data_IF_378490002154
#
_entry.id   IF_378490002154
#
_cell.length_a   1.000
_cell.length_b   1.000
_cell.length_c   1.000
_cell.angle_alpha   90.00
_cell.angle_beta   90.00
_cell.angle_gamma   90.00
#
_symmetry.space_group_name_H-M   'P 1'
#
loop_
_entity.id
_entity.type
_entity.pdbx_description
1 polymer ?
#
# COMPACT_ATOMS: atom_id res chain seq x y z
N UNK A 1 -6.48 4.53 8.71
CA UNK A 1 -5.73 3.99 9.80
C UNK A 1 -4.15 4.54 10.02
N UNK A 2 -3.93 4.84 8.45
CA UNK A 2 -2.40 6.04 8.62
C UNK A 2 -2.94 7.00 8.67
N UNK A 3 -1.69 8.34 9.34
CA UNK A 3 -2.62 9.54 9.48
C UNK A 3 -1.06 10.54 9.88
N UNK A 4 0.26 10.28 8.74
CA UNK A 4 1.00 10.77 9.03
C UNK A 4 1.19 12.25 8.46
N UNK A 5 0.59 11.67 7.16
CA UNK A 5 0.56 12.95 6.16
C UNK A 5 -0.64 13.90 6.42
N UNK A 6 -1.80 13.19 7.05
CA UNK A 6 -2.81 14.38 7.47
C UNK A 6 -2.61 14.81 8.66
N UNK A 7 -1.28 14.56 9.73
CA UNK A 7 -1.44 15.59 10.51
C UNK A 7 -0.69 16.34 10.29
N UNK A 8 0.49 16.52 9.60
CA UNK A 8 1.38 16.99 8.83
C UNK A 8 0.46 18.46 8.04
N UNK A 9 -0.74 18.24 7.14
CA UNK A 9 -1.55 18.85 6.89
C UNK A 9 -2.44 19.66 7.94
N UNK A 10 -2.91 18.95 8.93
CA UNK A 10 -3.26 19.90 10.05
C UNK A 10 -2.14 20.85 10.77
N UNK A 11 -1.24 20.53 10.74
CA UNK A 11 -0.55 21.15 11.85
C UNK A 11 0.01 22.90 10.52
N UNK A 12 0.24 22.17 9.53
CA UNK A 12 0.48 22.73 8.47
C UNK A 12 -0.36 24.51 8.07
N UNK A 13 -2.17 24.24 8.00
CA UNK A 13 -3.15 24.78 7.92
C UNK A 13 -3.01 25.46 9.58
N UNK A 14 -2.91 24.93 10.50
CA UNK A 14 -3.06 25.41 11.89
C UNK A 14 -2.06 26.80 12.11
N UNK A 15 -0.89 26.56 11.51
CA UNK A 15 0.11 27.34 11.50
C UNK A 15 -0.40 28.45 10.70
N UNK A 16 -1.20 28.50 9.55
CA UNK A 16 -1.86 29.52 8.73
C UNK A 16 -3.26 29.69 9.17
N UNK A 17 -3.33 29.87 10.66
CA UNK A 17 -4.66 30.48 11.19
C UNK A 17 -6.02 29.62 10.53
N UNK A 18 -5.98 28.62 10.14
CA UNK A 18 -7.29 27.62 9.87
C UNK A 18 -7.23 27.00 11.53
N UNK A 19 -8.89 27.18 11.89
CA UNK A 19 -9.26 25.75 12.93
C UNK A 19 -9.50 24.38 12.02
N UNK A 20 -8.49 23.31 13.07
CA UNK A 20 -8.60 21.76 12.16
C UNK A 20 -9.21 21.27 12.82
N UNK A 21 -10.67 20.53 12.63
CA UNK A 21 -11.40 19.80 13.46
C UNK A 21 -10.47 18.34 12.96
N UNK A 22 -9.78 17.74 13.78
CA UNK A 22 -9.13 16.15 13.01
C UNK A 22 -9.92 14.91 13.89
N UNK A 23 -10.94 14.45 12.76
CA UNK A 23 -11.69 13.28 13.30
C UNK A 23 -11.05 11.68 13.65
N UNK A 24 -9.78 11.92 13.18
CA UNK A 24 -9.04 10.92 13.18
C UNK A 24 -8.75 10.06 11.90
N UNK A 25 -9.32 8.57 12.26
CA UNK A 25 -8.90 7.63 11.31
C UNK A 25 -10.25 6.72 11.10
N UNK A 26 -10.52 6.11 9.70
CA UNK A 26 -11.35 5.44 9.47
C UNK A 26 -12.98 5.64 10.36
N UNK A 27 -13.48 7.26 9.89
CA UNK A 27 -14.27 7.55 10.48
C UNK A 27 -15.71 7.42 9.14
N UNK A 28 -16.45 7.18 9.22
CA UNK A 28 -17.96 7.00 8.51
C UNK A 28 -18.26 7.91 7.90
N UNK A 29 -18.62 7.88 6.93
CA UNK A 29 -19.20 9.13 5.95
C UNK A 29 -20.58 9.84 6.83
N UNK A 30 -21.33 9.36 7.45
CA UNK A 30 -22.31 9.78 8.21
C UNK A 30 -21.88 10.60 9.05
N UNK A 31 -20.61 10.33 9.82
CA UNK A 31 -19.82 10.91 10.93
C UNK A 31 -19.30 12.06 10.47
N UNK A 32 -18.58 12.26 9.37
CA UNK A 32 -17.98 13.27 8.51
C UNK A 32 -18.61 14.29 8.36
N UNK A 33 -19.77 13.98 7.67
CA UNK A 33 -20.71 14.97 7.11
C UNK A 33 -21.79 15.43 8.38
N UNK A 34 -21.75 14.81 9.77
CA UNK A 34 -22.39 15.24 10.96
C UNK A 34 -21.86 16.28 11.56
N UNK A 35 -20.41 16.13 11.87
CA UNK A 35 -19.68 16.49 12.69
C UNK A 35 -18.74 18.35 11.59
N UNK A 36 -19.19 17.99 10.19
CA UNK A 36 -19.07 19.30 9.93
C UNK A 36 -19.76 20.39 9.39
N UNK A 37 -21.34 19.76 9.98
CA UNK A 37 -22.33 20.26 10.06
C UNK A 37 -22.67 20.96 11.61
N UNK A 38 -22.04 20.39 13.00
CA UNK A 38 -21.93 21.03 13.71
C UNK A 38 -20.78 21.87 13.89
N UNK A 39 -20.07 21.64 13.55
CA UNK A 39 -18.54 22.75 13.69
C UNK A 39 -18.86 23.84 12.80
N UNK A 40 -19.75 23.91 11.63
CA UNK A 40 -20.36 24.77 10.51
C UNK A 40 -18.86 24.80 9.56
N UNK A 41 -17.99 23.50 9.12
CA UNK A 41 -17.10 23.72 8.73
C UNK A 41 -17.10 24.07 7.57
N UNK A 42 -16.15 25.15 6.80
CA UNK A 42 -16.22 25.68 5.42
C UNK A 42 -15.75 24.91 4.36
N UNK A 43 -14.54 24.05 4.97
CA UNK A 43 -13.99 22.55 3.83
C UNK A 43 -14.12 21.29 4.60
N UNK A 44 -14.35 20.26 3.88
CA UNK A 44 -13.66 18.68 4.27
C UNK A 44 -12.70 18.10 3.41
N UNK A 45 -11.85 17.49 4.19
CA UNK A 45 -10.92 17.16 3.57
C UNK A 45 -10.78 15.52 4.48
N UNK A 46 -10.32 14.92 3.20
CA UNK A 46 -10.37 13.36 3.15
C UNK A 46 -8.64 12.66 2.79
N UNK A 47 -8.17 11.82 3.73
CA UNK A 47 -7.25 11.35 3.44
C UNK A 47 -7.23 10.16 3.46
N UNK A 48 -6.50 9.17 2.41
CA UNK A 48 -6.78 7.71 1.75
C UNK A 48 -5.04 7.48 1.58
N UNK A 49 -4.95 6.12 1.92
CA UNK A 49 -3.49 5.00 1.94
C UNK A 49 -3.44 4.13 1.08
N UNK A 50 -4.84 3.24 0.93
CA UNK A 50 -4.78 2.50 -0.13
C UNK A 50 -5.94 2.45 -1.31
N UNK A 51 -6.15 1.69 -1.87
CA UNK A 51 -6.61 1.70 -3.21
C UNK A 51 -8.36 1.69 -2.80
N UNK A 52 -8.94 0.81 -1.75
CA UNK A 52 -10.49 1.06 -1.18
C UNK A 52 -10.87 1.97 -0.90
N UNK A 53 -9.90 2.95 -0.48
CA UNK A 53 -9.96 4.41 0.38
C UNK A 53 -10.52 5.16 -0.67
N UNK A 54 -10.19 5.50 -2.42
CA UNK A 54 -11.00 6.22 -3.00
C UNK A 54 -12.35 5.75 -3.17
N UNK A 55 -12.83 4.96 -3.53
CA UNK A 55 -14.23 4.41 -3.39
C UNK A 55 -14.93 5.05 -2.32
N UNK A 56 -14.39 5.17 -1.25
CA UNK A 56 -14.85 5.95 0.11
C UNK A 56 -15.17 7.32 -0.12
N UNK A 57 -13.80 8.12 -0.58
CA UNK A 57 -13.91 9.34 -1.13
C UNK A 57 -15.10 9.43 -2.23
N UNK A 58 -15.37 8.89 -3.26
CA UNK A 58 -16.35 8.81 -4.51
C UNK A 58 -17.35 8.95 -3.68
N UNK A 59 -17.95 7.47 -2.40
CA UNK A 59 -19.04 7.90 -2.19
C UNK A 59 -19.37 9.25 -1.43
N UNK A 60 -18.26 9.73 -0.71
CA UNK A 60 -18.70 10.45 0.72
C UNK A 60 -18.84 11.78 -0.44
N UNK A 61 -18.20 12.25 -1.68
CA UNK A 61 -18.51 13.49 -2.65
C UNK A 61 -20.01 13.08 -2.97
N UNK A 62 -20.35 11.59 -3.26
CA UNK A 62 -21.78 11.38 -3.34
C UNK A 62 -22.74 11.74 -2.45
N UNK A 63 -22.27 11.38 -1.20
CA UNK A 63 -23.56 11.63 0.04
C UNK A 63 -23.52 13.06 -0.24
N UNK A 64 -23.05 14.01 0.25
CA UNK A 64 -22.29 15.70 -0.15
C UNK A 64 -23.23 15.76 -0.77
N UNK A 65 -23.54 15.77 -2.05
CA UNK A 65 -24.20 15.84 -3.15
C UNK A 65 -25.69 15.76 -2.87
N UNK A 66 -26.12 14.88 -2.06
CA UNK A 66 -27.40 14.07 -1.73
C UNK A 66 -28.01 14.97 -0.92
N UNK A 67 -27.16 15.18 0.33
CA UNK A 67 -27.73 16.21 1.29
C UNK A 67 -27.38 18.24 1.08
N UNK A 68 -28.58 18.58 1.33
CA UNK A 68 -28.77 20.09 0.74
C UNK A 68 -28.00 21.13 1.51
N UNK A 69 -27.35 20.83 2.94
CA UNK A 69 -26.21 21.83 3.65
C UNK A 69 -25.33 21.66 2.66
N UNK A 70 -24.62 20.57 2.15
CA UNK A 70 -23.35 20.90 1.63
C UNK A 70 -23.69 21.70 -0.34
N UNK A 71 -24.79 20.45 -0.73
CA UNK A 71 -24.73 21.28 -1.97
C UNK A 71 -24.97 22.55 -2.00
N UNK A 72 -26.00 23.05 -1.52
CA UNK A 72 -26.47 24.30 -1.35
C UNK A 72 -25.25 25.51 -1.12
N UNK A 73 -24.30 24.69 0.00
CA UNK A 73 -23.00 25.95 0.01
C UNK A 73 -22.27 25.69 -0.55
N UNK A 74 -21.67 24.49 -1.08
CA UNK A 74 -21.14 24.15 -1.98
C UNK A 74 -19.65 23.71 -1.16
N UNK A 75 -19.96 23.74 -0.38
CA UNK A 75 -18.34 23.27 0.71
C UNK A 75 -18.07 22.46 -0.18
N UNK A 76 -16.41 23.10 -0.64
CA UNK A 76 -15.34 22.32 -1.19
C UNK A 76 -14.37 20.84 -0.06
N UNK A 77 -14.67 19.96 -0.78
CA UNK A 77 -14.41 18.95 -0.68
C UNK A 77 -12.42 18.57 -1.10
N UNK A 78 -11.74 18.69 -0.37
CA UNK A 78 -10.14 18.37 -0.25
C UNK A 78 -9.95 16.89 -0.53
N UNK A 79 -9.37 16.71 -1.30
CA UNK A 79 -8.74 15.13 -1.66
C UNK A 79 -7.63 15.29 -1.51
N UNK A 80 -6.85 14.15 -0.89
CA UNK A 80 -5.04 14.37 -0.61
C UNK A 80 -4.81 12.14 -0.41
N UNK A 81 -3.59 12.24 -0.25
CA UNK A 81 -2.94 11.37 0.32
C UNK A 81 -2.79 10.01 -0.82
N UNK A 82 -1.98 9.07 -0.08
CA UNK A 82 -0.84 8.59 -1.16
C UNK A 82 -1.44 7.71 -2.37
N UNK A 83 -2.91 7.24 -2.75
CA UNK A 83 -3.51 6.58 -3.50
C UNK A 83 -4.11 7.72 -4.30
N UNK A 84 -4.56 9.16 -4.23
CA UNK A 84 -5.17 9.63 -4.47
C UNK A 84 -4.34 10.48 -5.61
N UNK A 85 -4.82 10.98 -6.81
CA UNK A 85 -4.85 11.81 -7.80
C UNK A 85 -5.05 12.79 -8.35
N UNK A 86 -4.59 13.64 -8.94
CA UNK A 86 -4.98 14.98 -10.26
C UNK A 86 -6.31 14.15 -10.98
N UNK A 87 -5.79 12.96 -11.78
CA UNK A 87 -6.17 12.46 -12.33
C UNK A 87 -7.48 11.53 -12.18
N UNK A 88 -7.20 11.05 -11.04
CA UNK A 88 -8.32 9.95 -10.30
C UNK A 88 -9.32 10.79 -10.00
N UNK A 89 -9.06 12.07 -8.93
CA UNK A 89 -10.12 13.08 -8.75
C UNK A 89 -10.73 13.54 -9.72
N UNK A 90 -9.91 14.08 -10.56
CA UNK A 90 -10.97 14.64 -12.19
C UNK A 90 -12.14 13.41 -12.49
N UNK A 91 -11.87 12.06 -12.75
CA UNK A 91 -12.47 11.55 -13.50
C UNK A 91 -13.20 10.97 -12.84
N UNK A 92 -12.67 10.22 -11.54
CA UNK A 92 -13.88 9.59 -10.63
C UNK A 92 -14.16 10.45 -9.78
N UNK A 93 -14.21 11.21 -8.86
CA UNK A 93 -14.51 11.96 -7.61
C UNK A 93 -15.20 12.83 -7.98
N UNK A 94 -14.53 14.32 -8.93
CA UNK A 94 -15.26 15.20 -8.95
C UNK A 94 -16.36 15.39 -9.56
N UNK A 95 -17.37 14.10 -10.55
CA UNK A 95 -18.35 14.00 -11.25
C UNK A 95 -19.12 13.51 -10.26
N UNK A 96 -19.28 12.80 -9.27
CA UNK A 96 -20.12 12.64 -7.98
C UNK A 96 -20.69 14.11 -7.30
N UNK A 97 -20.21 15.16 -7.31
CA UNK A 97 -20.69 16.89 -6.21
C UNK A 97 -20.54 17.69 -7.19
N UNK A 98 -21.27 18.71 -7.13
CA UNK A 98 -21.63 19.86 -8.05
C UNK A 98 -20.23 20.97 -6.99
N UNK A 99 -20.51 20.76 -5.91
CA UNK A 99 -19.63 21.80 -5.21
C UNK A 99 -18.03 21.54 -5.70
N UNK A 100 -16.97 21.92 -5.21
CA UNK A 100 -15.49 22.23 -5.47
C UNK A 100 -15.24 20.76 -5.11
N UNK A 101 -14.56 19.95 -5.87
CA UNK A 101 -13.61 18.99 -5.58
C UNK A 101 -12.20 19.35 -5.55
N UNK A 102 -11.54 19.08 -4.70
CA UNK A 102 -9.85 19.43 -5.31
C UNK A 102 -9.02 18.39 -4.97
N UNK A 103 -8.18 18.00 -5.41
CA UNK A 103 -6.89 17.14 -5.36
C UNK A 103 -5.79 18.22 -4.70
N UNK A 104 -5.00 17.72 -3.47
CA UNK A 104 -4.27 18.43 -3.12
C UNK A 104 -2.73 17.71 -2.84
N UNK A 105 -2.08 17.89 -3.08
CA UNK A 105 -0.72 16.65 -3.72
C UNK A 105 0.33 16.55 -2.36
N UNK A 106 0.52 18.13 -1.14
CA UNK A 106 1.33 17.54 -0.38
C UNK A 106 0.47 18.78 0.42
N UNK A 107 1.30 18.61 1.72
CA UNK A 107 0.74 19.85 3.16
C UNK A 107 0.94 21.33 2.36
N UNK A 108 1.95 21.62 1.98
CA UNK A 108 2.58 22.86 1.21
C UNK A 108 1.32 23.53 0.89
N UNK A 109 0.33 23.09 -0.38
CA UNK A 109 -0.12 23.14 -0.92
C UNK A 109 -1.76 23.02 -0.42
N UNK A 110 -2.08 22.32 0.55
CA UNK A 110 -3.01 22.94 1.39
C UNK A 110 -3.31 24.45 1.98
N UNK A 111 -2.74 24.79 2.68
CA UNK A 111 -2.78 26.50 2.64
C UNK A 111 -3.24 27.39 1.54
N UNK A 112 -2.32 27.56 0.15
CA UNK A 112 -2.84 27.78 -1.17
C UNK A 112 -4.24 27.64 -1.47
N UNK A 113 -4.59 26.16 -1.22
CA UNK A 113 -5.74 25.99 -1.98
C UNK A 113 -6.78 26.20 -0.94
N UNK A 114 -6.97 25.85 -0.05
CA UNK A 114 -8.03 26.30 1.29
C UNK A 114 -7.91 28.11 1.00
N UNK A 115 -7.11 28.92 1.21
CA UNK A 115 -7.24 30.54 1.19
C UNK A 115 -7.76 30.98 -0.42
N UNK A 116 -7.44 30.26 -0.96
CA UNK A 116 -8.12 30.51 -2.58
C UNK A 116 -9.57 30.60 -2.46
N UNK A 117 -9.99 29.26 -1.92
CA UNK A 117 -11.43 28.61 -1.87
C UNK A 117 -11.85 29.58 -0.97
N UNK A 118 -11.78 29.96 -0.13
CA UNK A 118 -12.13 31.07 0.92
C UNK A 118 -12.35 32.54 0.69
N UNK A 119 -11.45 33.10 -0.31
CA UNK A 119 -11.59 34.26 -0.86
C UNK A 119 -12.53 34.63 -1.67
N UNK A 120 -12.94 35.95 -0.96
CA UNK A 120 -14.24 36.25 -1.58
C UNK A 120 -13.96 36.43 -3.66
N UNK A 121 -12.72 37.35 -3.57
CA UNK A 121 -12.30 37.76 -4.95
C UNK A 121 -11.60 36.55 -5.71
N UNK A 122 -11.11 35.64 -5.10
CA UNK A 122 -10.04 34.88 -5.79
C UNK A 122 -11.02 33.48 -5.82
N UNK A 123 -11.80 33.20 -4.87
CA UNK A 123 -12.73 31.31 -5.44
C UNK A 123 -13.53 31.54 -6.50
N UNK A 124 -13.83 32.29 -7.03
CA UNK A 124 -14.63 32.39 -8.22
C UNK A 124 -13.26 31.86 -9.53
N UNK A 125 -12.47 32.52 -9.57
CA UNK A 125 -11.34 32.26 -10.58
C UNK A 125 -10.70 30.93 -10.64
N UNK A 126 -9.85 30.85 -9.33
CA UNK A 126 -9.11 29.67 -8.91
C UNK A 126 -10.72 28.48 -9.61
N UNK A 127 -11.67 28.17 -9.27
CA UNK A 127 -12.93 27.62 -9.15
C UNK A 127 -12.83 27.06 -11.29
N UNK A 128 -12.36 28.44 -11.74
CA UNK A 128 -12.63 28.39 -13.10
C UNK A 128 -11.56 27.95 -13.73
N UNK A 129 -10.37 27.95 -13.18
CA UNK A 129 -9.10 27.05 -13.54
C UNK A 129 -9.37 25.99 -13.22
N UNK A 130 -9.26 25.20 -12.17
CA UNK A 130 -9.80 24.26 -11.71
C UNK A 130 -11.06 23.51 -12.55
N UNK A 131 -11.87 23.98 -12.66
CA UNK A 131 -12.78 23.41 -13.76
C UNK A 131 -12.22 23.00 -15.23
N UNK A 132 -12.16 24.01 -15.93
CA UNK A 132 -11.34 24.07 -16.87
C UNK A 132 -9.96 22.70 -17.08
N UNK A 133 -9.06 22.71 -15.98
CA UNK A 133 -7.81 21.91 -16.03
C UNK A 133 -8.46 20.18 -15.48
N UNK A 134 -9.98 20.41 -14.87
CA UNK A 134 -10.27 19.06 -14.83
C UNK A 134 -11.29 18.46 -15.90
N UNK A 135 -11.53 19.73 -16.48
CA UNK A 135 -12.16 19.27 -18.16
C UNK A 135 -10.97 18.83 -19.32
N UNK A 136 -10.43 19.61 -19.21
CA UNK A 136 -9.18 18.97 -20.26
C UNK A 136 -8.97 17.91 -20.11
N UNK A 137 -8.08 17.11 -18.57
CA UNK A 137 -7.75 15.88 -17.82
C UNK A 137 -8.86 15.05 -18.41
N UNK A 138 -10.16 15.17 -17.97
CA UNK A 138 -11.50 14.29 -18.44
C UNK A 138 -11.33 13.81 -19.77
N UNK A 139 -11.11 15.40 -20.60
CA UNK A 139 -11.06 14.84 -22.45
C UNK A 139 -9.70 14.20 -22.62
N UNK A 140 -8.33 14.17 -22.12
CA UNK A 140 -7.13 13.68 -22.33
C UNK A 140 -7.56 11.86 -22.12
N UNK A 141 -7.94 11.82 -20.40
CA UNK A 141 -8.26 10.20 -20.10
C UNK A 141 -8.73 9.91 -21.22
N UNK A 142 -10.31 10.43 -21.69
CA UNK A 142 -11.20 9.59 -22.65
C UNK A 142 -10.45 9.28 -23.65
N UNK A 143 -9.63 10.42 -24.30
CA UNK A 143 -9.40 10.34 -25.72
C UNK A 143 -7.93 9.15 -25.79
N UNK A 144 -7.35 8.81 -24.63
CA UNK A 144 -6.27 8.07 -24.78
C UNK A 144 -6.45 6.45 -25.01
N UNK A 145 -6.11 6.18 -26.33
CA UNK A 145 -6.35 5.02 -26.74
C UNK A 145 -5.94 3.84 -26.16
N UNK A 146 -7.09 2.79 -25.44
CA UNK A 146 -6.72 1.58 -24.94
C UNK A 146 -5.51 1.09 -25.32
N UNK A 147 -4.57 0.62 -24.68
CA UNK A 147 -3.89 -0.37 -25.16
C UNK A 147 -4.16 -1.92 -25.63
N UNK A 148 -4.11 -1.78 -26.80
CA UNK A 148 -4.86 -3.32 -27.15
C UNK A 148 -4.61 -4.60 -26.39
N UNK A 149 -5.56 -5.11 -25.60
CA UNK A 149 -5.53 -6.17 -25.14
C UNK A 149 -5.71 -7.24 -25.54
N UNK A 150 -5.20 -8.43 -24.76
CA UNK A 150 -5.90 -10.27 -25.25
C UNK A 150 -6.19 -10.33 -24.95
N UNK A 151 -7.56 -11.71 -24.86
CA UNK A 151 -8.26 -12.44 -24.08
C UNK A 151 -7.71 -12.91 -22.63
N UNK A 152 -8.26 -13.35 -21.72
CA UNK A 152 -7.62 -14.24 -20.70
C UNK A 152 -7.17 -15.73 -21.22
N UNK A 153 -7.84 -16.29 -22.32
CA UNK A 153 -6.71 -17.28 -22.61
C UNK A 153 -6.17 -17.29 -23.64
N UNK A 154 -5.45 -16.24 -24.24
CA UNK A 154 -4.07 -16.13 -24.42
C UNK A 154 -3.50 -15.87 -24.26
N UNK A 155 -3.56 -14.54 -22.93
CA UNK A 155 -2.86 -14.00 -21.96
C UNK A 155 -2.01 -15.17 -21.10
N UNK A 156 -3.20 -16.35 -20.70
CA UNK A 156 -2.66 -17.90 -19.95
C UNK A 156 -2.13 -18.80 -21.35
N UNK A 157 -2.15 -18.72 -22.37
CA UNK A 157 -1.06 -19.35 -23.46
C UNK A 157 -0.33 -18.87 -23.59
N UNK A 158 0.66 -17.43 -23.10
CA UNK A 158 2.05 -16.51 -23.31
C UNK A 158 2.16 -16.47 -21.75
N UNK A 159 2.26 -17.32 -21.20
CA UNK A 159 2.75 -17.60 -19.32
C UNK A 159 4.26 -17.24 -19.62
N UNK A 160 4.51 -16.74 -18.37
CA UNK A 160 6.15 -17.10 -18.14
C UNK A 160 6.05 -18.27 -18.46
N UNK A 161 7.04 -19.03 -19.38
CA UNK A 161 8.04 -20.12 -20.14
C UNK A 161 9.02 -20.45 -18.83
N UNK A 162 8.68 -21.51 -17.75
CA UNK A 162 9.84 -21.96 -16.86
C UNK A 162 9.43 -23.40 -17.44
N UNK A 163 10.73 -24.27 -17.35
CA UNK A 163 11.23 -25.35 -17.60
C UNK A 163 10.98 -25.97 -16.23
N UNK A 164 9.78 -26.44 -15.57
CA UNK A 164 9.44 -27.18 -14.22
C UNK A 164 10.68 -28.35 -14.35
N UNK A 165 10.65 -29.54 -15.35
CA UNK A 165 11.31 -30.66 -15.53
C UNK A 165 13.49 -30.27 -14.95
N UNK A 166 13.80 -29.32 -15.56
CA UNK A 166 15.17 -28.96 -15.32
C UNK A 166 15.21 -28.11 -14.05
N UNK A 167 13.66 -27.36 -13.16
CA UNK A 167 13.85 -26.93 -12.32
C UNK A 167 13.33 -27.32 -11.27
N UNK A 168 14.24 -27.72 -9.87
CA UNK A 168 14.18 -28.18 -8.74
C UNK A 168 13.68 -26.86 -7.59
N UNK A 169 12.64 -27.05 -6.94
CA UNK A 169 12.31 -25.95 -6.19
C UNK A 169 13.11 -26.50 -4.69
N UNK A 170 13.72 -25.32 -4.02
CA UNK A 170 14.61 -25.38 -3.06
C UNK A 170 13.09 -26.28 -2.05
N UNK A 171 13.48 -27.01 -1.14
CA UNK A 171 12.58 -27.70 0.08
C UNK A 171 12.68 -26.55 1.14
N UNK A 172 12.17 -26.12 1.75
CA UNK A 172 11.77 -24.86 3.13
C UNK A 172 12.44 -26.13 4.41
N UNK A 173 13.85 -25.48 4.80
CA UNK A 173 14.14 -26.03 6.56
C UNK A 173 13.05 -26.50 7.24
N UNK A 174 11.87 -26.29 7.06
CA UNK A 174 10.55 -26.23 7.84
C UNK A 174 9.35 -26.11 7.01
N UNK A 175 8.48 -26.65 7.53
CA UNK A 175 6.86 -26.70 7.13
C UNK A 175 6.32 -26.59 8.04
N UNK A 176 5.46 -25.56 8.16
CA UNK A 176 4.43 -24.33 8.86
C UNK A 176 4.70 -22.88 9.42
N UNK A 177 4.03 -22.85 10.71
CA UNK A 177 4.25 -21.80 10.77
C UNK A 177 5.19 -21.49 12.10
N UNK A 178 5.97 -20.01 11.91
CA UNK A 178 6.49 -19.75 13.25
C UNK A 178 6.38 -18.07 13.82
N UNK A 179 6.15 -17.73 14.80
CA UNK A 179 6.26 -16.62 15.78
C UNK A 179 7.34 -15.88 16.00
N UNK A 180 7.93 -14.80 15.79
CA UNK A 180 8.86 -13.96 16.31
C UNK A 180 7.95 -12.93 17.34
N UNK A 181 7.96 -12.75 18.56
CA UNK A 181 8.07 -11.88 19.58
C UNK A 181 9.24 -11.25 20.14
N UNK A 182 8.93 -9.61 20.32
CA UNK A 182 9.39 -8.90 20.43
C UNK A 182 10.94 -9.00 19.98
N UNK A 183 10.70 -8.60 18.69
CA UNK A 183 11.90 -8.84 17.63
C UNK A 183 13.22 -7.54 18.27
N UNK A 184 14.36 -7.69 18.16
CA UNK A 184 15.12 -6.95 18.46
C UNK A 184 15.30 -5.82 17.73
N UNK A 185 14.30 -4.25 18.07
CA UNK A 185 14.72 -3.17 17.60
C UNK A 185 16.09 -2.65 17.08
N UNK A 186 17.09 -2.73 17.57
CA UNK A 186 18.43 -2.66 17.49
C UNK A 186 19.15 -3.54 16.16
N UNK A 187 18.19 -4.85 15.89
CA UNK A 187 18.77 -5.42 14.75
C UNK A 187 18.07 -4.79 13.80
N UNK A 188 16.85 -4.70 13.74
CA UNK A 188 15.88 -3.98 12.88
C UNK A 188 16.49 -2.44 12.66
N UNK A 189 17.15 -1.87 13.14
CA UNK A 189 17.65 -0.74 12.91
C UNK A 189 19.39 -0.50 11.90
N UNK A 190 19.33 -1.27 11.71
CA UNK A 190 20.47 -1.70 10.51
C UNK A 190 19.57 -2.08 9.14
N UNK A 191 18.39 -2.64 8.80
CA UNK A 191 17.48 -2.56 7.84
C UNK A 191 17.06 -1.62 7.58
N UNK A 192 16.89 -0.44 7.86
CA UNK A 192 16.07 1.08 7.82
C UNK A 192 16.90 1.20 6.40
N UNK A 193 15.49 1.47 5.27
CA UNK A 193 15.92 2.13 4.40
C UNK A 193 15.43 3.67 4.49
N UNK A 194 16.03 5.16 5.05
CA UNK A 194 16.26 6.17 5.24
C UNK A 194 15.24 7.00 3.60
N UNK A 195 15.32 6.62 2.68
CA UNK A 195 15.08 7.28 1.41
C UNK A 195 13.78 7.70 1.84
N UNK A 196 12.62 7.08 2.27
CA UNK A 196 11.09 7.31 2.83
C UNK A 196 10.97 7.79 4.16
N UNK A 197 12.04 8.13 4.91
CA UNK A 197 11.76 8.96 5.91
C UNK A 197 11.54 10.11 5.91
N UNK A 198 13.32 10.83 4.71
CA UNK A 198 13.15 11.98 3.99
C UNK A 198 11.75 12.34 3.42
N UNK A 199 10.94 11.64 2.69
CA UNK A 199 10.00 11.80 1.81
C UNK A 199 8.55 12.03 2.64
N UNK A 200 8.75 11.49 4.01
CA UNK A 200 7.65 12.00 4.44
C UNK A 200 8.13 13.30 5.56
N UNK A 201 8.69 13.93 6.05
CA UNK A 201 9.11 15.28 5.76
C UNK A 201 9.52 15.90 5.01
N UNK A 202 8.57 15.69 3.91
CA UNK A 202 8.39 16.82 1.94
C UNK A 202 10.35 16.69 1.68
N UNK A 203 10.62 15.81 1.98
CA UNK A 203 12.47 16.56 1.65
C UNK A 203 13.22 15.50 0.50
N UNK A 204 13.40 16.08 -0.26
CA UNK A 204 13.43 15.16 -1.68
C UNK A 204 14.53 15.25 -2.04
N UNK A 205 15.10 13.66 -2.56
CA UNK A 205 16.39 13.70 -2.66
C UNK A 205 16.79 12.09 -2.20
N UNK A 206 18.00 11.44 -2.88
CA UNK A 206 18.36 10.20 -2.39
C UNK A 206 18.88 9.75 -1.59
N UNK A 207 19.17 8.98 -0.09
CA UNK A 207 19.69 8.76 0.83
C UNK A 207 21.02 7.92 0.40
N UNK A 208 22.53 8.39 0.95
CA UNK A 208 23.13 9.22 1.79
C UNK A 208 23.03 10.84 1.18
N UNK A 209 22.71 11.07 -0.18
CA UNK A 209 23.50 12.36 -0.86
C UNK A 209 22.86 13.48 -0.73
N UNK A 210 21.09 13.31 -0.22
CA UNK A 210 20.10 14.62 0.17
C UNK A 210 21.00 14.79 1.06
N UNK A 211 21.94 14.52 2.32
CA UNK A 211 22.65 14.81 3.33
C UNK A 211 23.58 16.08 3.11
N UNK A 212 23.50 16.34 1.39
CA UNK A 212 25.00 17.26 1.39
C UNK A 212 24.21 18.23 0.23
N UNK A 213 23.04 18.20 -0.12
CA UNK A 213 22.27 18.57 -1.15
C UNK A 213 22.47 20.43 -0.73
N UNK A 214 22.36 21.25 -1.25
CA UNK A 214 22.59 22.50 -1.54
C UNK A 214 21.63 23.39 -0.62
N UNK A 215 20.77 22.49 -0.87
CA UNK A 215 19.02 23.64 -0.79
C UNK A 215 18.53 23.03 0.63
N UNK A 216 18.81 21.43 0.57
CA UNK A 216 17.51 20.79 1.88
C UNK A 216 18.50 20.47 2.89
N UNK A 217 19.87 20.70 2.19
CA UNK A 217 21.25 19.13 3.12
C UNK A 217 21.34 19.73 4.51
N UNK A 218 20.70 21.11 5.10
CA UNK A 218 20.74 21.48 6.91
C UNK A 218 19.75 20.90 7.46
N UNK A 219 18.36 21.00 6.32
CA UNK A 219 17.03 20.70 7.12
C UNK A 219 17.34 19.69 7.30
N UNK A 220 17.65 18.59 6.14
CA UNK A 220 17.53 16.62 6.08
C UNK A 220 18.86 16.39 7.03
N UNK A 221 20.08 16.55 7.00
CA UNK A 221 21.03 16.49 8.36
C UNK A 221 20.45 17.06 9.64
N UNK A 222 19.41 17.78 9.77
CA UNK A 222 18.68 18.09 11.44
C UNK A 222 17.82 16.96 11.44
N UNK A 223 16.67 16.61 10.59
CA UNK A 223 15.79 15.79 10.81
C UNK A 223 16.24 14.97 11.21
N UNK A 224 17.61 13.91 10.13
CA UNK A 224 18.01 13.22 10.71
C UNK A 224 18.72 12.79 11.68
N UNK A 225 19.10 13.55 12.63
CA UNK A 225 19.56 13.60 14.06
C UNK A 225 18.36 13.60 14.58
N UNK A 226 17.68 14.49 14.68
CA UNK A 226 16.82 14.64 15.35
C UNK A 226 15.96 12.63 15.75
N UNK A 227 16.04 12.32 14.25
CA UNK A 227 15.50 11.09 14.09
C UNK A 227 16.51 9.39 15.13
N UNK A 228 17.54 10.05 14.67
CA UNK A 228 18.53 8.81 15.34
C UNK A 228 18.42 9.10 17.04
N UNK A 229 18.28 10.41 17.13
CA UNK A 229 18.28 10.78 18.23
C UNK A 229 16.67 10.24 19.34
N UNK A 230 15.75 10.33 18.56
CA UNK A 230 14.68 9.46 19.16
C UNK A 230 14.56 8.05 18.84
N UNK A 231 15.28 7.57 17.47
CA UNK A 231 15.55 6.20 17.54
C UNK A 231 16.36 5.18 18.76
N UNK A 232 17.31 6.21 19.44
CA UNK A 232 18.19 5.72 20.45
C UNK A 232 17.28 5.39 21.51
N UNK A 233 16.37 6.80 21.73
CA UNK A 233 15.76 6.55 22.75
C UNK A 233 14.52 5.87 23.01
N UNK A 234 13.48 5.51 21.93
CA UNK A 234 12.48 4.66 21.61
C UNK A 234 13.30 3.30 21.73
N UNK A 235 14.20 3.12 21.54
CA UNK A 235 15.35 1.57 21.74
C UNK A 235 15.74 1.41 22.93
N UNK A 236 16.18 2.05 23.39
CA UNK A 236 16.75 2.26 25.04
C UNK A 236 15.21 1.83 26.24
N UNK A 237 14.32 2.91 25.66
CA UNK A 237 13.14 3.06 26.45
C UNK A 237 11.88 1.57 25.76
N UNK A 238 12.32 0.82 25.09
CA UNK A 238 11.35 -0.03 24.60
C UNK A 238 9.99 0.21 24.22
N UNK A 239 10.22 1.53 23.78
CA UNK A 239 8.57 2.10 23.07
C UNK A 239 7.70 1.73 22.51
N UNK A 240 8.47 0.72 21.31
CA UNK A 240 7.60 -0.12 20.22
C UNK A 240 7.63 -1.75 20.92
N UNK A 241 6.76 -2.30 20.47
CA UNK A 241 7.34 -3.91 20.36
C UNK A 241 7.14 -4.35 19.00
N UNK A 242 7.99 -4.81 18.09
CA UNK A 242 8.35 -5.71 17.19
C UNK A 242 7.83 -6.83 17.00
N UNK A 243 6.88 -7.14 16.83
CA UNK A 243 6.23 -9.19 16.37
C UNK A 243 6.10 -9.20 15.15
N UNK A 244 6.15 -10.58 14.87
CA UNK A 244 6.01 -11.14 13.36
C UNK A 244 5.54 -12.13 13.47
N UNK A 245 5.44 -13.01 12.55
CA UNK A 245 4.88 -14.40 11.69
C UNK A 245 5.25 -14.75 10.41
N UNK A 246 5.61 -16.10 10.24
CA UNK A 246 5.56 -16.59 9.23
C UNK A 246 5.36 -17.89 9.08
N UNK A 247 5.12 -18.30 7.76
CA UNK A 247 4.87 -19.79 7.43
C UNK A 247 5.22 -20.20 6.36
N UNK A 248 5.87 -21.09 6.32
CA UNK A 248 6.28 -21.43 5.14
C UNK A 248 5.43 -23.21 4.99
N UNK A 249 5.00 -22.93 3.62
CA UNK A 249 3.99 -23.92 3.03
C UNK A 249 4.28 -24.65 1.79
N UNK A 250 3.76 -25.86 1.51
CA UNK A 250 3.79 -26.63 0.39
C UNK A 250 2.84 -25.61 -0.23
N UNK A 251 3.04 -25.78 -1.73
CA UNK A 251 2.55 -25.16 -2.68
C UNK A 251 1.95 -25.31 -4.40
N UNK A 252 1.20 -25.22 -5.16
CA UNK A 252 1.41 -25.21 -6.29
C UNK A 252 0.30 -24.84 -7.27
N UNK A 253 0.26 -24.32 -8.35
CA UNK A 253 -0.30 -23.50 -9.23
C UNK A 253 -1.33 -23.93 -9.95
N UNK A 254 -2.63 -24.17 -9.60
CA UNK A 254 -3.73 -24.74 -10.26
C UNK A 254 -4.64 -23.56 -11.32
N UNK A 255 -5.22 -23.89 -11.93
CA UNK A 255 -6.80 -22.94 -12.51
C UNK A 255 -5.58 -22.19 -13.66
N UNK A 256 -4.58 -22.14 -14.23
CA UNK A 256 -2.86 -21.24 -14.75
C UNK A 256 -3.06 -19.97 -13.73
N UNK A 257 -3.90 -19.66 -13.30
CA UNK A 257 -3.61 -17.91 -12.03
C UNK A 257 -3.77 -18.34 -10.21
N UNK A 258 -4.10 -19.93 -10.28
CA UNK A 258 -4.46 -19.58 -8.77
C UNK A 258 -2.99 -20.39 -7.80
N UNK A 259 -2.84 -19.74 -6.36
CA UNK A 259 -1.37 -20.91 -6.09
C UNK A 259 -2.50 -21.63 -4.76
N UNK A 260 -2.83 -22.91 -5.01
CA UNK A 260 -3.16 -23.74 -3.57
C UNK A 260 -1.63 -23.71 -2.83
N UNK A 261 -1.94 -23.57 -1.35
CA UNK A 261 -1.29 -23.30 -0.48
C UNK A 261 -1.65 -24.79 0.52
N UNK A 262 -0.58 -25.48 0.73
CA UNK A 262 -1.49 -27.03 1.73
C UNK A 262 -1.13 -26.75 2.73
N UNK A 263 -1.55 -27.97 3.53
CA UNK A 263 -1.39 -27.70 5.30
C UNK A 263 -0.30 -27.97 5.69
N UNK A 264 0.31 -28.99 4.92
CA UNK A 264 1.65 -30.26 4.60
C UNK A 264 1.68 -30.92 3.45
N UNK A 265 3.06 -31.21 3.69
CA UNK A 265 3.80 -31.74 2.56
C UNK A 265 2.63 -33.39 1.70
N UNK A 266 1.93 -33.98 2.41
CA UNK A 266 1.00 -34.51 1.98
C UNK A 266 0.12 -33.87 0.81
N UNK A 267 -0.15 -32.87 0.67
CA UNK A 267 -0.44 -31.92 -0.25
C UNK A 267 -2.32 -32.02 -0.66
N UNK A 268 -3.04 -32.84 0.45
CA UNK A 268 -3.96 -33.18 0.75
C UNK A 268 -5.57 -32.11 1.18
N UNK A 269 -5.12 -31.27 2.13
CA UNK A 269 -5.96 -30.57 2.66
C UNK A 269 -5.11 -28.81 1.79
N UNK A 270 -6.03 -27.87 1.22
CA UNK A 270 -5.76 -26.83 1.40
C UNK A 270 -5.82 -25.51 2.17
N UNK A 271 -4.64 -25.26 2.99
CA UNK A 271 -5.44 -23.91 3.74
C UNK A 271 -5.69 -22.47 3.07
N UNK A 272 -4.96 -22.33 2.15
CA UNK A 272 -5.56 -20.89 1.00
C UNK A 272 -5.62 -21.27 -0.05
N UNK A 273 -6.02 -20.44 -0.72
CA UNK A 273 -6.04 -20.36 -2.25
C UNK A 273 -5.80 -18.62 -2.70
N UNK A 274 -4.61 -18.73 -3.15
CA UNK A 274 -4.17 -17.45 -3.46
C UNK A 274 -4.61 -17.09 -5.02
N UNK A 275 -6.13 -16.32 -5.44
CA UNK A 275 -6.16 -15.98 -6.63
C UNK A 275 -5.44 -14.73 -7.44
N UNK A 276 -4.71 -15.00 -8.07
CA UNK A 276 -3.79 -14.51 -9.21
C UNK A 276 -4.44 -13.87 -10.61
N UNK A 277 -3.80 -12.69 -10.26
CA UNK A 277 -4.52 -12.14 -12.05
C UNK A 277 -3.41 -11.68 -12.67
N UNK A 278 -3.35 -11.45 -13.88
CA UNK A 278 -3.01 -11.92 -14.95
C UNK A 278 -2.72 -10.46 -15.91
N UNK A 279 -1.72 -10.27 -16.80
CA UNK A 279 -1.48 -9.42 -17.56
C UNK A 279 -2.08 -9.22 -18.53
N UNK A 280 -3.30 -8.54 -19.04
CA UNK A 280 -3.83 -8.86 -20.80
C UNK A 280 -3.44 -7.52 -21.79
N UNK A 281 -2.77 -6.92 -21.47
CA UNK A 281 -1.89 -5.52 -22.55
C UNK A 281 -1.54 -6.76 -23.34
N UNK A 282 -1.77 -6.23 -24.86
CA UNK A 282 -0.25 -6.82 -25.55
C UNK A 282 0.86 -6.90 -25.52
N UNK A 283 1.79 -7.85 -25.35
CA UNK A 283 2.60 -8.05 -24.92
C UNK A 283 3.99 -7.82 -25.81
N UNK A 284 5.28 -6.55 -25.86
CA UNK A 284 6.05 -6.41 -26.74
C UNK A 284 6.56 -7.76 -27.24
N UNK A 285 7.45 -7.85 -28.83
CA UNK A 285 8.12 -8.63 -29.22
C UNK A 285 9.82 -7.69 -28.76
N UNK A 286 10.59 -8.72 -27.73
CA UNK A 286 12.17 -7.52 -27.59
C UNK A 286 12.70 -9.10 -28.26
N UNK A 287 13.80 -8.69 -29.22
CA UNK A 287 14.77 -9.60 -29.63
C UNK A 287 13.88 -10.92 -30.19
N UNK A 288 13.15 -10.47 -31.02
CA UNK A 288 12.30 -12.28 -31.94
C UNK A 288 11.37 -12.56 -30.80
N UNK A 289 11.54 -12.29 -29.50
CA UNK A 289 10.43 -12.98 -28.37
C UNK A 289 9.32 -12.31 -27.91
N UNK A 290 7.70 -12.76 -27.97
CA UNK A 290 7.05 -11.84 -26.82
C UNK A 290 7.34 -12.04 -25.53
N UNK A 291 7.18 -11.08 -25.53
CA UNK A 291 7.19 -10.97 -23.90
C UNK A 291 5.74 -11.93 -23.08
N UNK A 292 6.00 -12.20 -22.05
CA UNK A 292 4.93 -13.13 -21.06
C UNK A 292 4.18 -12.27 -20.83
N UNK A 293 2.64 -12.38 -20.71
CA UNK A 293 1.46 -12.01 -20.16
C UNK A 293 2.04 -12.22 -18.20
N UNK A 294 2.63 -11.73 -17.42
CA UNK A 294 2.81 -12.30 -16.36
C UNK A 294 1.88 -12.72 -14.85
N UNK A 295 1.66 -13.53 -14.19
CA UNK A 295 1.11 -13.59 -13.24
C UNK A 295 1.86 -14.37 -11.98
N UNK A 296 1.48 -13.45 -10.83
CA UNK A 296 2.68 -14.22 -9.99
C UNK A 296 2.17 -15.98 -9.66
N UNK A 297 1.52 -16.40 -9.88
CA UNK A 297 1.21 -17.55 -10.31
C UNK A 297 2.66 -18.59 -11.02
N UNK A 298 2.94 -17.96 -12.01
CA UNK A 298 3.78 -18.37 -12.82
C UNK A 298 5.18 -18.71 -12.54
N UNK A 299 5.33 -18.29 -11.05
CA UNK A 299 6.04 -18.56 -10.25
C UNK A 299 6.33 -19.66 -9.22
N UNK A 300 5.38 -20.41 -9.73
CA UNK A 300 4.91 -21.77 -8.88
C UNK A 300 4.90 -23.07 -9.13
N UNK A 301 5.31 -23.79 -9.12
CA UNK A 301 5.46 -25.42 -10.09
C UNK A 301 3.75 -25.61 -10.41
N UNK A 302 3.15 -26.07 -11.34
CA UNK A 302 1.96 -26.00 -11.00
C UNK A 302 1.42 -27.51 -11.15
N UNK A 303 0.02 -28.04 -10.44
CA UNK A 303 0.04 -29.20 -9.82
C UNK A 303 0.34 -30.46 -10.59
N UNK A 304 0.29 -30.33 -12.39
CA UNK A 304 0.64 -31.70 -13.31
C UNK A 304 1.13 -31.73 -13.00
N UNK A 305 2.71 -30.81 -13.07
CA UNK A 305 3.85 -31.40 -13.25
C UNK A 305 4.68 -32.22 -12.48
N UNK A 306 3.83 -32.73 -11.25
CA UNK A 306 4.16 -33.56 -10.17
C UNK A 306 5.55 -32.81 -9.26
N UNK A 307 5.94 -31.85 -9.98
CA UNK A 307 6.76 -30.84 -8.83
C UNK A 307 6.69 -30.22 -7.57
N UNK A 308 7.44 -30.90 -6.69
CA UNK A 308 6.87 -30.36 -5.15
C UNK A 308 7.43 -28.82 -5.00
N UNK A 309 6.89 -27.35 -4.80
CA UNK A 309 7.10 -26.25 -4.63
C UNK A 309 6.48 -26.31 -3.77
N UNK A 310 6.76 -25.03 -2.87
CA UNK A 310 6.44 -23.99 -1.72
C UNK A 310 6.49 -22.76 -1.88
N UNK A 311 5.97 -21.92 -1.00
CA UNK A 311 5.18 -20.53 -1.17
C UNK A 311 5.79 -19.75 0.63
N UNK A 312 6.06 -19.00 0.83
CA UNK A 312 5.84 -17.99 2.13
C UNK A 312 4.95 -17.39 2.06
N UNK A 313 4.56 -16.78 3.18
CA UNK A 313 3.50 -15.89 3.76
C UNK A 313 4.10 -15.27 5.25
N UNK A 314 4.00 -14.10 5.11
CA UNK A 314 4.50 -12.57 6.56
C UNK A 314 3.48 -12.11 6.92
N UNK A 315 3.42 -11.68 8.37
CA UNK A 315 2.88 -10.62 8.88
C UNK A 315 3.85 -10.14 9.72
N UNK A 316 4.60 -8.63 9.50
CA UNK A 316 5.22 -8.03 10.80
C UNK A 316 4.62 -6.84 11.21
N UNK A 317 4.55 -6.44 12.16
CA UNK A 317 4.51 -5.14 12.70
C UNK A 317 5.05 -4.56 13.89
N UNK A 318 5.83 -3.16 14.05
CA UNK A 318 6.59 -2.52 14.94
C UNK A 318 5.89 -1.41 15.48
N UNK A 319 4.50 -1.30 15.30
CA UNK A 319 3.68 -0.20 16.00
C UNK A 319 2.43 -0.43 17.14
N UNK A 320 3.26 -1.68 17.60
CA UNK A 320 2.32 -1.71 18.84
C UNK A 320 3.17 -1.12 20.18
N UNK A 321 2.39 -0.47 20.86
CA UNK A 321 2.94 1.01 21.56
C UNK A 321 2.76 1.99 21.02
N UNK A 322 2.82 1.99 19.95
CA UNK A 322 2.93 3.50 19.58
C UNK A 322 1.68 4.45 19.83
N UNK A 323 0.51 4.34 19.88
CA UNK A 323 -0.28 4.82 20.52
C UNK A 323 -0.15 5.60 22.19
N UNK A 324 0.19 4.88 22.60
CA UNK A 324 0.97 5.34 24.25
C UNK A 324 1.70 6.43 24.22
N UNK A 325 2.93 5.98 23.82
CA UNK A 325 3.61 7.73 23.30
C UNK A 325 3.13 8.67 22.62
N UNK A 326 2.38 8.26 21.26
CA UNK A 326 1.71 9.58 20.80
C UNK A 326 0.81 10.12 21.17
N UNK A 327 -0.11 10.06 22.44
CA UNK A 327 -1.08 10.53 23.15
C UNK A 327 0.15 11.43 24.55
N UNK A 328 0.98 11.01 24.70
CA UNK A 328 1.83 11.56 25.48
C UNK A 328 2.15 13.16 24.50
N UNK A 329 2.79 12.91 23.44
CA UNK A 329 3.47 13.71 22.42
C UNK A 329 2.29 14.46 22.47
N UNK A 330 0.93 14.41 21.93
CA UNK A 330 0.05 15.00 21.70
C UNK A 330 -0.34 15.78 23.22
N UNK A 331 -0.32 15.07 24.30
CA UNK A 331 -0.48 16.10 25.56
C UNK A 331 0.50 16.86 25.79
N UNK A 332 1.65 16.75 25.72
CA UNK A 332 2.49 17.41 25.78
C UNK A 332 2.73 18.91 23.96
N UNK A 333 1.77 18.55 23.24
CA UNK A 333 1.49 19.75 22.32
C UNK A 333 2.49 19.38 21.32
N UNK A 334 3.36 18.32 21.31
CA UNK A 334 4.59 18.34 20.68
C UNK A 334 4.34 17.32 19.49
N UNK A 335 3.77 17.75 18.63
CA UNK A 335 3.21 17.23 17.15
C UNK A 335 4.50 16.73 16.29
N UNK A 336 5.66 17.29 16.13
CA UNK A 336 7.13 17.31 15.77
C UNK A 336 7.33 15.76 16.43
N UNK A 337 7.42 15.04 17.51
CA UNK A 337 7.85 13.85 18.06
C UNK A 337 6.91 13.10 17.95
N UNK A 338 5.63 13.44 17.68
CA UNK A 338 4.51 12.42 17.38
C UNK A 338 4.75 11.97 15.97
N UNK A 339 4.65 13.17 15.26
CA UNK A 339 5.09 12.32 14.25
C UNK A 339 6.45 11.91 13.26
N UNK A 340 7.54 12.25 14.03
CA UNK A 340 8.80 11.35 13.91
C UNK A 340 8.69 9.80 14.88
N UNK A 341 8.06 9.73 15.62
CA UNK A 341 7.56 8.38 16.48
C UNK A 341 6.90 7.67 15.42
N UNK A 342 6.09 8.21 14.81
CA UNK A 342 5.74 7.40 13.70
C UNK A 342 5.95 7.02 12.55
N UNK A 343 6.68 7.86 11.90
CA UNK A 343 7.42 8.08 10.84
C UNK A 343 8.56 6.54 11.26
N UNK A 344 8.72 6.88 12.17
CA UNK A 344 10.32 5.85 12.72
C UNK A 344 9.49 4.24 13.29
N UNK A 345 8.41 4.54 13.57
CA UNK A 345 7.07 3.05 13.57
C UNK A 345 7.28 2.66 12.55
N UNK A 346 6.76 3.13 11.11
CA UNK A 346 6.84 2.57 9.80
C UNK A 346 8.05 2.21 9.31
N UNK A 347 9.31 2.92 9.77
CA UNK A 347 10.78 2.61 8.94
C UNK A 347 11.62 1.50 9.60
N UNK A 348 10.46 0.92 11.24
CA UNK A 348 11.15 -0.33 12.03
C UNK A 348 10.30 -1.48 11.34
N UNK A 349 8.48 -1.06 10.78
CA UNK A 349 7.42 -2.03 10.03
C UNK A 349 8.64 -2.51 8.54
N UNK A 350 8.93 -1.67 7.94
CA UNK A 350 9.42 -2.27 7.06
C UNK A 350 11.38 -2.70 7.07
N UNK A 351 11.72 -2.16 7.72
CA UNK A 351 12.74 -2.86 8.36
C UNK A 351 12.91 -4.21 8.80
N UNK A 352 11.71 -4.55 9.24
CA UNK A 352 11.26 -5.85 9.92
C UNK A 352 10.66 -6.82 8.80
N UNK A 353 10.11 -6.26 7.69
CA UNK A 353 10.30 -7.02 6.49
C UNK A 353 10.91 -7.28 5.43
N UNK A 354 12.00 -6.87 5.54
CA UNK A 354 13.59 -6.82 4.87
C UNK A 354 14.66 -7.88 6.15
N UNK A 355 14.74 -7.60 7.16
CA UNK A 355 15.41 -8.42 7.80
C UNK A 355 14.47 -10.22 7.76
N UNK A 356 13.38 -10.19 7.89
CA UNK A 356 12.23 -11.20 7.93
C UNK A 356 12.59 -11.89 6.89
N UNK A 357 12.40 -11.54 5.62
CA UNK A 357 12.67 -11.59 4.65
C UNK A 357 14.12 -12.17 3.93
N UNK A 358 15.04 -11.49 4.41
CA UNK A 358 16.66 -11.88 4.43
C UNK A 358 16.98 -12.91 5.36
N UNK A 359 15.90 -13.39 6.25
CA UNK A 359 16.31 -14.39 7.34
C UNK A 359 15.45 -15.99 6.30
N UNK A 360 14.57 -15.63 6.11
CA UNK A 360 13.69 -16.59 5.10
C UNK A 360 14.74 -17.15 4.22
N UNK A 361 15.39 -16.23 3.46
CA UNK A 361 16.38 -16.68 2.28
C UNK A 361 17.63 -17.33 2.46
N UNK A 362 18.29 -17.07 3.67
CA UNK A 362 18.95 -18.21 4.18
C UNK A 362 19.04 -18.53 4.98
N UNK A 363 18.05 -18.53 6.30
CA UNK A 363 18.38 -19.42 7.11
C UNK A 363 17.23 -20.84 7.29
N UNK A 364 15.65 -20.04 6.95
CA UNK A 364 14.31 -20.34 7.27
C UNK A 364 14.09 -21.54 6.08
N UNK A 365 13.86 -20.69 4.75
CA UNK A 365 13.78 -21.23 3.81
C UNK A 365 14.90 -21.89 3.01
N UNK A 366 16.14 -21.05 3.00
CA UNK A 366 17.51 -21.37 2.97
C UNK A 366 18.26 -21.74 1.50
N UNK A 367 17.49 -20.75 0.15
CA UNK A 367 17.90 -21.47 -1.46
C UNK A 367 18.68 -20.07 -1.54
N UNK A 368 19.16 -19.29 0.14
CA UNK A 368 20.48 -18.44 -0.56
C UNK A 368 20.86 -18.37 0.74
N UNK A 369 21.33 -19.65 1.25
CA UNK A 369 22.47 -19.65 2.54
C UNK A 369 23.46 -18.66 2.45
N UNK A 370 24.40 -18.70 1.17
CA UNK A 370 25.91 -17.93 1.11
C UNK A 370 25.59 -16.14 0.71
N UNK A 371 24.51 -15.93 0.94
CA UNK A 371 23.77 -14.58 0.82
C UNK A 371 24.42 -13.59 2.14
N UNK A 372 25.39 -12.63 1.57
CA UNK A 372 26.03 -11.70 1.84
C UNK A 372 26.33 -10.01 1.81
N UNK A 373 24.82 -10.07 1.08
CA UNK A 373 24.41 -8.64 1.17
C UNK A 373 24.35 -7.44 2.31
N UNK A 374 24.93 -6.09 1.76
CA UNK A 374 24.88 -5.01 2.40
C UNK A 374 23.43 -4.31 2.28
N UNK A 375 22.91 -3.22 3.28
CA UNK A 375 21.77 -3.02 3.33
C UNK A 375 21.39 -2.11 2.11
N UNK A 376 22.49 -1.50 0.96
CA UNK A 376 21.95 -0.89 -0.25
C UNK A 376 21.64 -1.69 -1.12
N UNK A 377 22.24 -3.26 -0.63
CA UNK A 377 21.80 -3.97 -2.04
C UNK A 377 20.79 -4.89 -1.88
N UNK A 378 20.54 -5.01 -0.37
CA UNK A 378 18.95 -5.18 0.48
C UNK A 378 18.01 -4.25 -0.33
N UNK A 379 17.68 -3.13 -0.76
CA UNK A 379 17.55 -1.95 -1.04
C UNK A 379 17.00 -2.12 -2.51
N UNK A 380 18.14 -1.94 -3.18
CA UNK A 380 18.18 -2.53 -4.20
C UNK A 380 17.46 -3.72 -5.30
N UNK A 381 17.23 -4.51 -4.03
CA UNK A 381 16.66 -5.96 -4.36
C UNK A 381 17.86 -6.87 -5.19
N UNK A 382 18.95 -7.21 -4.58
CA UNK A 382 20.00 -7.66 -5.00
C UNK A 382 19.74 -9.11 -5.06
N UNK A 383 18.96 -9.20 -4.15
CA UNK A 383 18.38 -11.49 -3.83
C UNK A 383 17.87 -12.00 -5.00
N UNK A 384 18.05 -13.47 -4.61
CA UNK A 384 17.03 -13.78 -5.17
C UNK A 384 15.64 -13.85 -4.93
N UNK A 385 14.78 -14.05 -5.84
CA UNK A 385 13.34 -14.14 -5.12
C UNK A 385 12.64 -12.39 -4.62
N UNK A 386 10.95 -12.97 -4.08
CA UNK A 386 10.28 -11.34 -4.15
C UNK A 386 9.63 -11.77 -3.07
N UNK A 387 9.01 -10.87 -2.38
CA UNK A 387 8.48 -10.63 -1.49
C UNK A 387 6.55 -9.98 -1.93
N UNK A 388 5.88 -10.08 -2.67
CA UNK A 388 5.02 -9.05 -3.65
C UNK A 388 3.62 -9.70 -1.93
N UNK A 389 3.39 -8.15 -1.84
CA UNK A 389 2.42 -7.40 -0.59
C UNK A 389 1.29 -7.54 -1.61
N UNK A 390 -0.52 -7.72 -0.84
CA UNK A 390 -1.53 -7.58 -1.35
C UNK A 390 -1.71 -5.99 -1.38
N UNK A 391 -2.02 -5.40 -2.69
CA UNK A 391 -2.49 -3.82 -2.84
C UNK A 391 -1.69 -3.29 -4.19
N UNK A 392 -0.04 -4.09 -3.92
CA UNK A 392 0.96 -3.50 -4.94
C UNK A 392 0.19 -3.45 -6.24
N UNK A 393 1.16 -3.18 -7.16
CA UNK A 393 0.78 -2.95 -8.57
C UNK A 393 1.21 -4.37 -9.05
N UNK A 394 1.72 -5.60 -8.52
CA UNK A 394 1.58 -7.27 -8.54
C UNK A 394 0.76 -8.04 -8.16
N UNK A 395 0.17 -7.43 -7.24
CA UNK A 395 -0.64 -8.35 -6.53
C UNK A 395 -2.00 -7.73 -5.84
N UNK A 396 -2.91 -6.39 -7.15
CA UNK A 396 -3.49 -5.45 -6.73
C UNK A 396 -4.59 -5.75 -5.90
N UNK A 397 -5.31 -7.04 -5.48
CA UNK A 397 -6.14 -7.29 -4.84
C UNK A 397 -5.86 -7.29 -3.31
N UNK A 398 -6.76 -6.50 -2.54
CA UNK A 398 -6.69 -6.67 -0.86
C UNK A 398 -7.04 -7.78 -0.12
N UNK A 399 -8.50 -8.49 -1.17
CA UNK A 399 -9.02 -9.40 0.20
C UNK A 399 -8.40 -10.72 0.68
N UNK A 400 -7.32 -11.26 -0.44
CA UNK A 400 -6.73 -12.22 -0.03
C UNK A 400 -5.67 -11.96 1.55
N UNK A 401 -6.09 -10.42 1.95
CA UNK A 401 -4.94 -10.36 3.68
C UNK A 401 -6.28 -10.96 4.31
N UNK A 402 -7.65 -11.15 4.44
CA UNK A 402 -8.19 -11.79 5.31
C UNK A 402 -7.96 -13.29 5.86
N UNK A 403 -7.66 -13.94 4.78
CA UNK A 403 -7.58 -15.15 4.54
C UNK A 403 -5.69 -16.08 4.75
N UNK A 404 -5.36 -14.44 4.37
CA UNK A 404 -3.85 -14.75 4.47
C UNK A 404 -3.53 -14.42 6.11
N UNK A 405 -4.27 -13.65 6.66
CA UNK A 405 -4.20 -13.20 8.43
C UNK A 405 -5.05 -14.25 8.94
N UNK A 406 -5.95 -15.03 8.58
CA UNK A 406 -6.33 -16.35 9.25
C UNK A 406 -5.32 -17.41 9.24
N UNK A 407 -5.16 -17.57 8.43
CA UNK A 407 -3.62 -18.68 8.48
C UNK A 407 -2.44 -18.63 9.10
N UNK A 408 -2.10 -17.10 9.29
CA UNK A 408 -0.70 -16.52 10.01
C UNK A 408 -1.66 -16.62 11.13
N UNK A 409 -2.75 -16.89 11.66
CA UNK A 409 -3.39 -16.62 12.90
C UNK A 409 -2.44 -15.12 13.72
N UNK A 410 -2.23 -14.46 12.77
CA UNK A 410 -2.07 -13.01 12.83
C UNK A 410 -2.10 -12.32 14.11
N UNK A 411 -3.46 -12.11 14.46
CA UNK A 411 -4.17 -11.82 16.15
C UNK A 411 -2.86 -12.28 17.14
N UNK A 412 -2.47 -13.08 17.39
CA UNK A 412 -1.15 -13.67 18.29
C UNK A 412 -0.06 -12.95 18.04
N UNK A 413 0.27 -12.19 17.29
CA UNK A 413 0.92 -11.27 17.18
C UNK A 413 0.62 -9.57 17.50
N UNK A 414 -1.05 -9.28 17.56
CA UNK A 414 -1.32 -7.85 17.55
C UNK A 414 -1.71 -7.45 16.51
N UNK A 415 -1.75 -8.18 15.06
CA UNK A 415 -1.97 -7.39 13.96
C UNK A 415 -3.39 -7.88 13.95
N UNK A 416 -4.10 -7.09 13.42
CA UNK A 416 -5.81 -7.32 12.31
C UNK A 416 -6.06 -6.65 11.28
N UNK A 417 -6.68 -6.89 10.38
CA UNK A 417 -7.42 -6.15 9.15
C UNK A 417 -8.17 -6.01 9.29
N UNK A 418 -8.78 -4.84 8.94
CA UNK A 418 -10.06 -4.10 9.06
C UNK A 418 -11.20 -4.58 8.00
N UNK A 419 -12.49 -3.54 7.86
CA UNK A 419 -13.15 -4.18 6.66
C UNK A 419 -12.75 -3.74 5.60
N UNK A 420 -12.22 -2.20 5.43
CA UNK A 420 -11.78 -1.54 4.66
C UNK A 420 -9.80 -2.10 4.09
N UNK A 421 -10.01 -3.60 4.54
CA UNK A 421 -8.83 -4.01 3.98
C UNK A 421 -7.11 -3.74 4.42
N UNK A 422 -7.18 -2.48 5.17
CA UNK A 422 -6.16 -2.05 6.18
C UNK A 422 -5.65 -2.72 7.03
N UNK A 423 -4.67 -2.86 7.29
CA UNK A 423 -3.85 -3.53 8.65
C UNK A 423 -3.64 -2.52 9.70
N UNK A 424 -3.69 -3.00 10.97
CA UNK A 424 -3.89 -2.39 12.21
C UNK A 424 -2.33 -3.01 12.91
N UNK A 425 -1.83 -2.66 13.69
CA UNK A 425 -1.21 -1.34 13.67
C UNK A 425 -0.90 -0.80 12.38
N UNK A 426 -1.00 0.54 12.05
CA UNK A 426 -1.14 1.13 10.79
C UNK A 426 0.90 0.87 10.70
N UNK A 427 1.91 0.48 11.62
CA UNK A 427 3.57 0.54 10.89
C UNK A 427 3.19 -1.08 11.07
N UNK A 428 2.83 -1.59 9.86
CA UNK A 428 2.94 -3.26 9.35
C UNK A 428 2.86 -3.22 7.98
N UNK A 429 3.29 -5.22 7.71
CA UNK A 429 3.83 -5.34 6.26
C UNK A 429 3.02 -6.21 6.60
N UNK A 430 2.60 -6.93 5.23
CA UNK A 430 2.23 -8.61 5.25
C UNK A 430 2.18 -8.73 3.48
N UNK A 431 2.77 -10.27 2.93
CA UNK A 431 2.55 -10.67 1.92
C UNK A 431 3.15 -12.05 1.80
N UNK A 432 3.75 -12.76 0.62
CA UNK A 432 4.05 -13.57 0.27
C UNK A 432 5.81 -13.50 -0.48
N UNK A 433 6.42 -15.04 -0.11
CA UNK A 433 7.30 -14.94 -0.21
C UNK A 433 7.62 -16.08 -1.87
N UNK A 434 7.58 -15.75 -2.74
CA UNK A 434 8.32 -16.44 -4.07
C UNK A 434 9.70 -16.99 -3.97
N UNK A 435 10.37 -17.93 -4.36
CA UNK A 435 11.69 -18.18 -4.17
C UNK A 435 12.28 -18.47 -5.36
N UNK A 436 11.19 -18.54 -6.49
CA UNK A 436 11.79 -18.66 -8.33
C UNK A 436 12.63 -17.75 -8.82
N UNK A 437 13.73 -18.05 -9.07
CA UNK A 437 15.31 -16.87 -9.28
C UNK A 437 14.68 -15.70 -10.50
N UNK A 438 13.29 -16.58 -11.48
CA UNK A 438 12.83 -15.38 -12.22
C UNK A 438 12.16 -14.28 -11.72
N UNK A 439 11.34 -14.81 -10.60
CA UNK A 439 10.47 -14.41 -10.02
C UNK A 439 10.41 -12.36 -10.23
N UNK A 440 9.81 -11.63 -10.35
CA UNK A 440 10.19 -10.11 -10.60
C UNK A 440 8.49 -9.34 -10.30
N UNK A 441 9.07 -8.55 -9.47
CA UNK A 441 7.51 -7.50 -9.52
C UNK A 441 7.38 -6.95 -10.63
N UNK A 442 6.06 -6.41 -11.30
CA UNK A 442 5.11 -6.41 -12.24
C UNK A 442 4.10 -5.44 -11.94
N UNK A 443 3.76 -4.71 -12.60
CA UNK A 443 2.39 -4.23 -13.05
C UNK A 443 1.01 -5.08 -13.64
N UNK A 444 -0.21 -5.74 -12.78
CA UNK A 444 -0.67 -6.28 -13.57
C UNK A 444 -1.24 -5.44 -15.09
N UNK A 445 -1.96 -4.37 -14.66
CA UNK A 445 -2.09 -3.73 -15.33
C UNK A 445 -3.89 -3.11 -15.63
N UNK A 446 -4.62 -3.13 -16.89
CA UNK A 446 -5.63 -2.82 -16.94
C UNK A 446 -6.28 -4.29 -17.56
N UNK A 447 -7.40 -5.59 -17.07
CA UNK A 447 -7.92 -6.11 -17.16
C UNK A 447 -9.25 -6.09 -17.98
N UNK A 448 -9.59 -7.34 -18.67
CA UNK A 448 -10.72 -7.38 -19.78
C UNK A 448 -12.25 -7.81 -18.76
N UNK A 449 -13.16 -7.87 -19.30
CA UNK A 449 -14.33 -8.48 -18.90
C UNK A 449 -14.60 -10.26 -18.25
N UNK A 450 -13.36 -10.93 -19.03
CA UNK A 450 -13.30 -12.12 -19.02
C UNK A 450 -12.57 -12.59 -17.92
N UNK A 451 -11.70 -11.92 -17.80
CA UNK A 451 -10.72 -12.05 -16.56
C UNK A 451 -11.77 -11.32 -15.33
N UNK A 452 -12.14 -10.34 -15.58
CA UNK A 452 -13.25 -9.82 -14.43
C UNK A 452 -14.16 -10.49 -14.09
N UNK A 453 -14.60 -11.44 -14.88
CA UNK A 453 -15.80 -12.56 -14.33
C UNK A 453 -15.41 -13.53 -14.26
N UNK A 454 -14.13 -14.42 -14.64
CA UNK A 454 -13.48 -15.34 -14.59
C UNK A 454 -12.57 -15.15 -12.81
N UNK A 455 -12.44 -13.95 -12.47
CA UNK A 455 -11.95 -13.53 -11.12
C UNK A 455 -13.22 -14.08 -9.93
N UNK A 456 -14.72 -13.29 -10.49
CA UNK A 456 -15.45 -13.13 -9.54
C UNK A 456 -15.78 -14.49 -9.36
N UNK A 457 -16.40 -15.43 -9.90
CA UNK A 457 -16.36 -16.60 -10.39
C UNK A 457 -15.65 -17.10 -9.54
N UNK A 458 -14.21 -17.47 -9.35
CA UNK A 458 -13.31 -18.36 -8.31
C UNK A 458 -13.25 -17.80 -6.96
N UNK A 459 -13.44 -16.38 -7.02
CA UNK A 459 -13.73 -15.81 -5.25
C UNK A 459 -14.79 -15.76 -4.87
N UNK A 460 -15.97 -16.19 -5.37
CA UNK A 460 -17.14 -16.58 -4.84
C UNK A 460 -17.80 -15.57 -4.93
N UNK A 461 -17.37 -14.17 -5.84
CA UNK A 461 -18.08 -12.80 -5.23
C UNK A 461 -18.93 -12.56 -6.22
N UNK A 462 -20.21 -11.26 -6.45
CA UNK A 462 -21.10 -10.57 -7.22
C UNK A 462 -20.86 -9.65 -8.01
N UNK A 463 -20.60 -9.63 -9.19
CA UNK A 463 -20.24 -8.92 -9.95
C UNK A 463 -19.45 -7.54 -9.73
N UNK A 464 -20.57 -6.66 -8.79
CA UNK A 464 -20.50 -5.56 -8.25
C UNK A 464 -19.25 -5.96 -7.03
N UNK A 465 -19.39 -7.05 -6.54
CA UNK A 465 -18.13 -6.87 -5.28
C UNK A 465 -17.18 -7.20 -6.26
N UNK A 466 -16.94 -7.60 -7.05
CA UNK A 466 -15.60 -7.87 -7.87
C UNK A 466 -14.77 -6.84 -8.65
N UNK A 467 -15.99 -5.82 -9.09
CA UNK A 467 -15.30 -4.73 -9.40
C UNK A 467 -15.25 -3.68 -9.06
N UNK A 468 -15.63 -3.91 -7.52
CA UNK A 468 -15.29 -2.90 -6.44
C UNK A 468 -13.76 -3.13 -5.85
N UNK A 469 -13.66 -4.62 -5.62
CA UNK A 469 -12.19 -5.02 -5.65
C UNK A 469 -11.20 -4.39 -6.19
N UNK A 470 -11.65 -5.00 -7.51
CA UNK A 470 -10.81 -4.06 -8.85
C UNK A 470 -11.18 -3.12 -9.11
N UNK A 471 -11.51 -2.28 -9.11
CA UNK A 471 -12.01 -0.87 -9.46
C UNK A 471 -10.59 0.18 -10.35
N UNK A 472 -9.38 -0.05 -9.53
CA UNK A 472 -7.93 0.53 -10.18
C UNK A 472 -7.98 -0.34 -11.50
N UNK A 473 -8.10 -1.52 -11.52
CA UNK A 473 -7.93 -2.22 -12.88
C UNK A 473 -8.90 -1.78 -14.27
N UNK A 474 -10.22 -1.50 -13.56
CA UNK A 474 -11.10 -1.08 -14.84
C UNK A 474 -11.30 -0.22 -15.65
#
# INVERSE_FOLDING_TARGET
>A
MHDIGKNIVSVVLQCNNFEVVNMGVMVPCNDILARAKVEGADIIGLSGLITPSLEEMAYVASEMQRDDYFRVKKIPLLIGGATTSRVHTAVKIAPHYEGPVVYVPDASRSVSVASSLLSDEGAAKYLDELKADYDRIRNQHANKKALPMVTLAEARANKTPIDWKSYQPVKPKFIGRRVFKNFDLSELANYIDWGPFFQTWDLAGPYPAILNDEIVGESARRVFSDGKSMLARLIQGRWLQANGVIALLPANTVNDDDIEIYTDDSRSEVALTWRNLRQQSVRPVVDGVMRPNRSLADFIAPKDSGVADYIGMFAVTAGLGVDVKEKQFEKDHDDYSAIMLKALADRFAEAFAEALHARVRRDLWGYASNETLANDELIAEKYRGIRPAPGYPACPDHLVKRDMFDVLQANEIGMTVTESLAMLPAASVSGFYLAHPDSTYFSVGKIGQDQLEDYAQRMSLSKADAERALAPLL
#
